data_IF_969451730498
#
_entry.id   IF_969451730498
#
_cell.length_a   1.000
_cell.length_b   1.000
_cell.length_c   1.000
_cell.angle_alpha   90.00
_cell.angle_beta   90.00
_cell.angle_gamma   90.00
#
_symmetry.space_group_name_H-M   'P 1'
#
loop_
_entity.id
_entity.type
_entity.pdbx_description
1 polymer ?
#
# COMPACT_ATOMS: atom_id res chain seq x y z
N UNK A 1 -10.69 0.42 -17.80
CA UNK A 1 -10.84 1.60 -18.08
C UNK A 1 -11.52 2.42 -16.65
N UNK A 2 -10.53 2.76 -15.67
CA UNK A 2 -10.33 3.61 -14.20
C UNK A 2 -10.01 4.21 -14.45
N UNK A 3 -8.35 4.14 -14.87
CA UNK A 3 -7.72 5.28 -14.93
C UNK A 3 -7.58 6.36 -15.80
N UNK A 4 -8.72 6.15 -17.06
CA UNK A 4 -8.84 7.30 -18.31
C UNK A 4 -9.96 8.12 -17.31
N UNK A 5 -11.27 7.64 -16.77
CA UNK A 5 -12.30 8.12 -16.27
C UNK A 5 -11.98 9.15 -15.23
N UNK A 6 -11.34 8.56 -14.16
CA UNK A 6 -10.24 9.57 -13.01
C UNK A 6 -9.55 10.62 -13.73
N UNK A 7 -9.03 10.57 -14.77
CA UNK A 7 -8.08 11.67 -15.38
C UNK A 7 -8.56 12.41 -16.14
N UNK A 8 -9.87 11.99 -17.14
CA UNK A 8 -11.09 13.00 -17.19
C UNK A 8 -11.69 14.01 -16.26
N UNK A 9 -12.04 13.68 -15.85
CA UNK A 9 -12.90 13.77 -14.17
C UNK A 9 -12.07 14.86 -13.84
N UNK A 10 -10.65 14.67 -13.29
CA UNK A 10 -9.79 15.55 -12.64
C UNK A 10 -9.12 16.73 -13.56
N UNK A 11 -9.13 16.31 -14.98
CA UNK A 11 -8.34 17.65 -15.78
C UNK A 11 -9.68 18.31 -16.39
N UNK A 12 -10.96 17.83 -16.27
CA UNK A 12 -12.03 18.76 -16.48
C UNK A 12 -12.62 19.45 -15.29
N UNK A 13 -12.40 19.23 -13.68
CA UNK A 13 -12.39 19.93 -12.77
C UNK A 13 -11.45 21.03 -12.61
N UNK A 14 -10.06 20.50 -13.12
CA UNK A 14 -9.16 21.58 -12.80
C UNK A 14 -8.72 22.55 -14.30
N UNK A 15 -9.50 22.10 -15.28
CA UNK A 15 -8.60 23.05 -16.39
C UNK A 15 -7.37 22.91 -16.76
N UNK A 16 -6.78 21.50 -16.73
CA UNK A 16 -5.58 20.66 -17.35
C UNK A 16 -6.47 20.26 -18.52
N UNK A 17 -5.05 19.39 -18.90
CA UNK A 17 -4.81 19.11 -20.53
C UNK A 17 -3.76 18.38 -19.97
N UNK A 18 -3.82 16.74 -21.02
CA UNK A 18 -2.69 16.18 -20.89
C UNK A 18 -2.65 14.85 -20.12
N UNK A 19 -1.45 14.22 -19.94
CA UNK A 19 -1.69 12.98 -18.91
C UNK A 19 -1.52 12.94 -17.64
N UNK A 20 -2.44 12.91 -16.60
CA UNK A 20 -2.18 12.90 -15.39
C UNK A 20 -1.56 11.97 -14.72
N UNK A 21 -1.43 10.54 -15.69
CA UNK A 21 -0.37 9.48 -15.14
C UNK A 21 0.85 9.51 -15.88
N UNK A 22 2.08 9.36 -14.70
CA UNK A 22 3.50 9.34 -15.89
C UNK A 22 3.92 8.11 -16.24
N UNK A 23 2.92 7.17 -16.64
CA UNK A 23 3.17 5.48 -16.79
C UNK A 23 2.52 4.40 -16.53
N UNK A 24 2.24 3.05 -17.17
CA UNK A 24 1.28 2.60 -17.06
C UNK A 24 1.70 1.84 -15.74
N UNK A 25 0.23 0.95 -15.11
CA UNK A 25 0.58 0.29 -14.23
C UNK A 25 1.49 -0.92 -14.35
N UNK A 26 2.23 -1.35 -13.00
CA UNK A 26 2.80 -2.74 -12.94
C UNK A 26 2.00 -3.61 -12.41
N UNK A 27 2.31 -4.63 -12.85
CA UNK A 27 1.13 -6.14 -12.21
C UNK A 27 1.95 -7.07 -12.70
N UNK A 28 2.31 -7.74 -10.79
CA UNK A 28 3.00 -8.74 -11.10
C UNK A 28 2.44 -9.77 -10.11
N UNK A 29 2.01 -10.78 -10.45
CA UNK A 29 1.36 -12.04 -9.01
C UNK A 29 2.61 -12.21 -8.09
N UNK A 30 2.15 -12.00 -6.55
CA UNK A 30 3.16 -12.26 -5.83
C UNK A 30 2.65 -14.06 -5.36
N UNK A 31 3.63 -14.44 -5.13
CA UNK A 31 3.47 -15.76 -4.29
C UNK A 31 3.20 -15.71 -2.60
N UNK A 32 3.09 -16.32 -2.37
CA UNK A 32 2.70 -16.55 -0.91
C UNK A 32 3.90 -16.37 -0.24
N UNK A 33 5.16 -16.56 -0.65
CA UNK A 33 6.56 -16.32 0.34
C UNK A 33 6.51 -14.88 0.15
N UNK A 34 6.66 -14.07 -0.64
CA UNK A 34 6.59 -12.28 -1.11
C UNK A 34 4.99 -11.78 -0.09
N UNK A 35 3.83 -12.04 -0.14
CA UNK A 35 3.11 -11.57 0.39
C UNK A 35 3.23 -10.56 1.48
N UNK A 36 3.53 -11.53 2.31
CA UNK A 36 3.98 -10.28 3.72
C UNK A 36 5.08 -9.46 3.28
N UNK A 37 5.98 -9.70 2.40
CA UNK A 37 7.10 -8.54 2.25
C UNK A 37 6.77 -7.18 1.16
N UNK A 38 5.57 -7.89 0.54
CA UNK A 38 4.53 -7.06 -0.39
C UNK A 38 3.58 -5.89 0.59
N UNK A 39 2.96 -6.53 1.38
CA UNK A 39 1.92 -5.75 2.12
C UNK A 39 3.00 -4.76 2.52
N UNK A 40 3.86 -5.58 3.62
CA UNK A 40 4.70 -4.15 4.43
C UNK A 40 5.48 -3.14 3.68
N UNK A 41 5.66 -3.17 2.21
CA UNK A 41 6.30 -2.58 1.48
C UNK A 41 5.02 -1.61 1.56
N UNK A 42 3.84 -1.94 0.53
CA UNK A 42 2.73 -0.85 0.32
C UNK A 42 2.60 -0.50 1.79
N UNK A 43 2.47 -0.70 2.57
CA UNK A 43 2.21 0.03 4.38
C UNK A 43 2.92 1.03 4.71
N UNK A 44 4.88 0.72 4.38
CA UNK A 44 5.68 1.83 4.78
C UNK A 44 5.68 2.49 3.87
N UNK A 45 5.35 2.24 2.21
CA UNK A 45 5.78 3.37 1.50
C UNK A 45 5.38 5.15 2.04
N UNK A 46 4.45 5.21 2.74
CA UNK A 46 4.31 6.71 3.08
C UNK A 46 5.76 7.17 4.21
N UNK A 47 5.73 6.47 5.18
CA UNK A 47 7.45 6.65 5.85
C UNK A 47 8.71 6.65 5.31
N UNK A 48 8.33 5.68 4.16
CA UNK A 48 9.89 5.78 3.13
C UNK A 48 9.97 7.15 2.04
N UNK A 49 8.90 7.42 1.66
CA UNK A 49 8.67 8.51 0.63
C UNK A 49 8.56 9.81 2.21
N UNK A 50 9.30 9.88 3.41
CA UNK A 50 9.44 10.77 4.42
C UNK A 50 7.54 11.57 4.29
N UNK A 51 6.70 11.26 4.53
CA UNK A 51 5.34 11.95 4.33
C UNK A 51 4.93 11.97 5.52
N UNK A 52 4.80 10.96 6.30
CA UNK A 52 4.70 10.70 7.82
C UNK A 52 5.85 9.92 8.62
N UNK A 53 5.96 9.85 9.70
CA UNK A 53 6.45 9.13 10.68
C UNK A 53 6.49 7.61 11.01
N UNK A 54 4.94 7.28 11.20
CA UNK A 54 4.71 5.62 11.31
C UNK A 54 3.46 5.85 10.09
N UNK A 55 3.71 4.46 9.86
CA UNK A 55 2.90 4.09 8.69
C UNK A 55 1.20 4.23 9.02
N UNK A 56 0.83 3.92 10.00
CA UNK A 56 -0.49 4.01 10.58
C UNK A 56 -1.02 5.37 10.70
N UNK A 57 -0.32 6.92 10.64
CA UNK A 57 -0.58 7.59 10.53
C UNK A 57 -0.64 8.52 9.15
N UNK A 58 -0.61 7.56 8.02
CA UNK A 58 -1.09 7.80 7.02
C UNK A 58 -2.38 7.67 6.10
N UNK A 59 -3.45 8.46 6.36
CA UNK A 59 -4.72 8.31 6.13
C UNK A 59 -5.24 7.85 5.14
N UNK A 60 -4.89 7.83 4.22
CA UNK A 60 -4.57 6.69 2.76
C UNK A 60 -4.63 5.46 2.40
N UNK A 61 -3.68 4.69 3.83
CA UNK A 61 -3.37 3.67 3.72
C UNK A 61 -4.24 2.71 4.70
N UNK A 62 -4.47 1.68 4.50
CA UNK A 62 -5.12 0.26 5.61
C UNK A 62 -4.14 0.14 6.46
N UNK A 63 -3.03 0.49 7.13
CA UNK A 63 -2.05 0.26 8.38
C UNK A 63 -2.50 0.93 9.37
N UNK A 64 -3.41 1.87 9.43
CA UNK A 64 -4.48 2.31 10.73
C UNK A 64 -5.23 1.10 10.95
N UNK A 65 -5.86 0.69 10.15
CA UNK A 65 -7.19 -0.57 10.32
C UNK A 65 -6.61 -1.56 11.09
N UNK A 66 -5.29 -2.25 10.48
CA UNK A 66 -4.37 -3.23 10.88
C UNK A 66 -3.68 -3.35 12.31
N UNK A 67 -3.88 -1.79 12.40
CA UNK A 67 -2.76 -1.42 14.07
C UNK A 67 -4.31 -1.82 14.76
N UNK A 68 -5.65 -1.66 14.28
CA UNK A 68 -6.45 -1.54 15.14
C UNK A 68 -6.68 0.14 15.84
N UNK A 69 -6.39 0.82 15.14
CA UNK A 69 -6.34 2.55 15.39
C UNK A 69 -7.14 2.71 14.79
N UNK A 70 -8.17 2.07 13.78
CA UNK A 70 -9.36 2.61 13.06
C UNK A 70 -10.04 2.04 12.40
N UNK A 71 -11.63 2.22 12.57
CA UNK A 71 -12.35 1.59 11.57
C UNK A 71 -12.60 2.04 10.03
N UNK A 72 -12.87 1.28 9.11
CA UNK A 72 -12.88 1.88 8.21
C UNK A 72 -14.55 0.75 7.08
N UNK A 73 -15.29 1.13 6.55
CA UNK A 73 -16.30 0.38 5.99
C UNK A 73 -15.91 -0.29 4.56
N UNK A 74 -14.86 0.98 4.43
CA UNK A 74 -14.55 0.33 2.71
C UNK A 74 -13.27 -1.36 2.87
N UNK A 75 -13.10 -1.48 3.79
CA UNK A 75 -12.21 -2.70 4.46
C UNK A 75 -13.41 -3.62 4.72
N UNK A 76 -12.92 -4.86 3.37
CA UNK A 76 -13.69 -5.94 4.10
C UNK A 76 -12.81 -6.65 4.85
N UNK A 77 -13.72 -7.15 5.80
CA UNK A 77 -13.06 -7.76 7.40
C UNK A 77 -13.07 -9.56 6.86
N UNK A 78 -11.85 -9.77 6.73
CA UNK A 78 -11.27 -11.09 6.48
C UNK A 78 -10.66 -11.46 7.54
N UNK A 79 -11.47 -12.81 8.09
CA UNK A 79 -11.27 -13.31 9.16
C UNK A 79 -9.70 -14.61 9.46
N UNK A 80 -9.66 -15.06 7.64
CA UNK A 80 -8.15 -15.83 7.50
C UNK A 80 -7.09 -14.78 7.64
N UNK A 81 -7.39 -13.38 6.92
CA UNK A 81 -6.08 -12.30 6.80
C UNK A 81 -5.80 -12.02 8.01
N UNK A 82 -7.10 -11.43 8.94
CA UNK A 82 -6.90 -11.04 9.87
C UNK A 82 -6.19 -12.04 11.08
N UNK A 83 -6.56 -13.73 10.94
CA UNK A 83 -5.74 -14.52 11.80
C UNK A 83 -4.53 -14.71 11.09
N UNK A 84 -3.81 -14.67 9.88
CA UNK A 84 -2.69 -14.35 9.26
C UNK A 84 -2.00 -12.85 10.30
N UNK A 85 -2.46 -11.87 10.21
CA UNK A 85 -2.27 -10.76 11.19
C UNK A 85 -2.20 -11.43 12.74
N UNK A 86 -2.88 -12.22 13.42
CA UNK A 86 -2.73 -12.15 14.26
C UNK A 86 -0.96 -12.85 14.48
N UNK A 87 -0.49 -13.35 13.47
CA UNK A 87 0.59 -14.30 14.15
C UNK A 87 1.63 -13.59 14.13
N UNK A 88 1.44 -12.34 13.47
CA UNK A 88 2.32 -11.35 13.53
C UNK A 88 2.39 -10.30 14.60
N UNK A 89 2.84 -10.88 15.58
CA UNK A 89 2.70 -10.18 17.11
C UNK A 89 3.05 -8.99 16.91
N UNK A 90 2.04 -7.76 16.76
CA UNK A 90 2.01 -6.50 16.57
C UNK A 90 1.96 -5.78 15.20
N UNK A 91 1.69 -5.75 14.51
CA UNK A 91 1.52 -4.76 13.09
C UNK A 91 2.03 -3.95 13.45
N UNK A 92 2.07 -2.61 14.46
CA UNK A 92 2.65 -1.81 14.75
C UNK A 92 4.04 -1.78 14.48
N UNK A 93 4.75 -2.79 15.50
CA UNK A 93 6.16 -3.46 15.51
C UNK A 93 6.71 -4.03 14.63
N UNK A 94 5.81 -4.69 13.34
CA UNK A 94 5.94 -4.91 12.67
C UNK A 94 6.54 -4.42 11.23
N UNK A 95 5.64 -3.55 11.07
CA UNK A 95 5.33 -1.71 9.98
C UNK A 95 6.78 -0.87 10.54
N UNK A 96 6.75 -0.68 11.84
CA UNK A 96 8.30 -0.23 12.44
C UNK A 96 9.88 -0.81 11.94
N UNK A 97 9.90 -2.37 11.83
CA UNK A 97 11.19 -2.43 11.19
C UNK A 97 10.92 -2.33 9.53
N UNK A 98 12.60 -1.90 9.71
CA UNK A 98 13.10 -1.46 8.38
C UNK A 98 13.05 -2.76 7.64
N UNK A 99 12.52 -2.88 6.09
CA UNK A 99 12.87 -4.12 4.88
C UNK A 99 14.67 -3.77 5.16
N UNK A 100 14.98 -5.05 4.55
CA UNK A 100 16.38 -5.18 4.25
C UNK A 100 16.39 -4.59 2.59
N UNK A 101 17.45 -3.93 2.22
CA UNK A 101 17.04 -3.20 0.76
C UNK A 101 17.16 -3.89 -0.29
N UNK A 102 17.79 -5.21 -0.06
CA UNK A 102 18.44 -6.42 -0.67
C UNK A 102 16.98 -7.60 -1.62
N UNK A 103 16.13 -7.34 -0.86
CA UNK A 103 14.83 -8.42 -1.09
C UNK A 103 14.06 -8.15 -2.08
N UNK A 104 13.68 -6.71 -2.55
CA UNK A 104 12.69 -6.11 -3.55
C UNK A 104 13.26 -6.01 -4.50
N UNK A 105 15.22 -6.11 -4.25
CA UNK A 105 15.43 -5.63 -5.76
C UNK A 105 15.80 -6.66 -7.13
N UNK A 106 14.84 -7.88 -7.13
CA UNK A 106 14.85 -9.19 -7.47
C UNK A 106 14.15 -9.43 -8.58
N UNK A 107 12.56 -8.56 -8.44
CA UNK A 107 11.33 -8.75 -9.12
C UNK A 107 11.00 -7.58 -10.17
N UNK A 108 11.62 -6.66 -10.24
CA UNK A 108 11.56 -5.64 -11.85
C UNK A 108 12.60 -5.37 -12.65
N UNK A 109 13.13 -6.57 -12.96
CA UNK A 109 14.20 -6.76 -13.86
C UNK A 109 13.80 -7.58 -15.27
N UNK A 110 12.46 -7.78 -15.58
CA UNK A 110 12.41 -8.50 -16.87
C UNK A 110 11.47 -7.69 -17.69
#
# INVERSE_FOLDING_TARGET
>A
MTHKRYADYVNGKRGWTGHLWQQRFYSCPVDELFFWVTIKYIERNPVEAKLVDHAADYKWSSAAYHCGLRTDSLITRDEKFLGMLNSCRNWHEWLATPEAPDRLAFTFTS
#
